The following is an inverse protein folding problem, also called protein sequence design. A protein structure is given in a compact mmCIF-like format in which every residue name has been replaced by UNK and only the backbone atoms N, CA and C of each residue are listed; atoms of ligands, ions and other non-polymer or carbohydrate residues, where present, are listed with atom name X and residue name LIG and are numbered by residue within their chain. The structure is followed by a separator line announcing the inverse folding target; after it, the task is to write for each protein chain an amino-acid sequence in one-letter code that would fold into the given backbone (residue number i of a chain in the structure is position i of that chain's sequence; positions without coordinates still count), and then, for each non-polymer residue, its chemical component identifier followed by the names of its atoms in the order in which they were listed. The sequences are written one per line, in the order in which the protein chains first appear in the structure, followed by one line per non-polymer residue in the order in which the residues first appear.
data_IF_216512887830
#
_entry.id   IF_216512887830
#
_cell.length_a   1.000
_cell.length_b   1.000
_cell.length_c   1.000
_cell.angle_alpha   90.00
_cell.angle_beta   90.00
_cell.angle_gamma   90.00
#
_symmetry.space_group_name_H-M   'P 1'
#
loop_
_entity.id
_entity.type
_entity.pdbx_description
1 polymer ?
#
# COMPACT_ATOMS: atom_id res chain seq x y z
N UNK A 1 38.90 -17.82 -13.50
CA UNK A 1 38.91 -16.48 -13.88
C UNK A 1 37.50 -16.04 -13.31
N UNK A 2 37.47 -15.87 -12.26
CA UNK A 2 35.48 -15.58 -12.03
C UNK A 2 35.91 -13.90 -11.11
N UNK A 3 37.00 -13.68 -10.47
CA UNK A 3 37.34 -12.89 -9.31
C UNK A 3 37.65 -11.01 -10.05
N UNK A 4 37.66 -10.85 -11.15
CA UNK A 4 37.87 -9.47 -11.49
C UNK A 4 36.66 -8.34 -12.00
N UNK A 5 35.21 -9.28 -12.80
CA UNK A 5 34.01 -8.35 -12.71
C UNK A 5 32.93 -7.90 -11.35
N UNK A 6 33.60 -8.57 -10.56
CA UNK A 6 32.85 -7.96 -9.48
C UNK A 6 33.52 -6.56 -8.51
N UNK A 7 34.95 -7.10 -8.42
CA UNK A 7 35.71 -5.98 -8.60
C UNK A 7 35.34 -4.83 -8.91
N UNK A 8 35.52 -4.48 -10.73
CA UNK A 8 35.49 -3.79 -11.33
C UNK A 8 34.51 -2.79 -11.56
N UNK A 9 33.75 -3.49 -11.00
CA UNK A 9 32.16 -2.74 -10.40
C UNK A 9 32.19 -1.66 -9.49
N UNK A 10 32.18 -2.45 -8.53
CA UNK A 10 32.77 -1.27 -7.36
C UNK A 10 33.65 -0.15 -7.23
N UNK A 11 34.91 -0.04 -8.02
CA UNK A 11 35.69 0.77 -8.28
C UNK A 11 34.98 1.96 -8.69
N UNK A 12 33.90 1.89 -9.33
CA UNK A 12 33.33 3.27 -10.45
C UNK A 12 32.71 4.67 -9.67
N UNK A 13 33.44 5.41 -8.63
CA UNK A 13 33.27 6.55 -8.35
C UNK A 13 32.42 6.95 -7.30
N UNK A 14 32.04 8.01 -6.79
CA UNK A 14 30.78 8.20 -6.18
C UNK A 14 29.64 7.80 -6.97
N UNK A 15 28.31 7.52 -6.08
CA UNK A 15 27.47 6.49 -6.88
C UNK A 15 25.94 7.41 -6.37
N UNK A 16 25.10 7.92 -6.53
CA UNK A 16 23.83 8.50 -5.77
C UNK A 16 23.15 7.31 -4.85
N UNK A 17 23.02 7.16 -3.68
CA UNK A 17 22.44 6.80 -2.76
C UNK A 17 21.65 5.19 -3.13
N UNK A 18 20.61 5.46 -4.00
CA UNK A 18 19.54 4.95 -4.95
C UNK A 18 20.18 3.75 -6.00
N UNK A 19 21.82 3.93 -5.86
CA UNK A 19 22.07 3.07 -6.73
C UNK A 19 22.79 1.42 -6.32
N UNK A 20 22.53 0.35 -7.13
CA UNK A 20 22.76 -1.18 -6.82
C UNK A 20 23.92 -1.09 -5.61
N UNK A 21 25.54 -0.04 -6.19
CA UNK A 21 26.52 -0.35 -5.55
C UNK A 21 26.86 0.43 -4.18
N UNK A 22 25.89 1.53 -4.09
CA UNK A 22 26.23 2.35 -2.71
C UNK A 22 26.16 1.84 -1.24
N UNK A 23 26.70 2.16 -0.65
CA UNK A 23 27.12 0.88 0.99
C UNK A 23 27.05 -0.11 0.75
N UNK A 24 28.47 -0.17 -0.52
CA UNK A 24 29.08 -1.81 0.06
C UNK A 24 29.84 -1.63 0.84
N UNK A 25 30.25 -3.10 1.08
CA UNK A 25 30.96 -3.43 2.33
C UNK A 25 32.12 -4.17 1.33
N UNK A 26 33.16 -3.86 1.21
CA UNK A 26 34.77 -4.16 0.64
C UNK A 26 35.51 -3.71 0.92
N UNK A 27 37.01 -4.16 1.02
CA UNK A 27 38.40 -3.92 1.31
C UNK A 27 38.49 -2.50 0.50
N UNK A 28 38.70 -1.50 1.08
CA UNK A 28 38.87 -0.02 0.63
C UNK A 28 37.64 0.31 0.25
N UNK A 29 36.66 0.05 0.47
CA UNK A 29 35.45 0.89 0.13
C UNK A 29 35.02 1.39 1.60
N UNK A 30 34.71 2.61 1.77
CA UNK A 30 34.14 3.26 2.87
C UNK A 30 33.02 4.00 2.24
N UNK A 31 31.73 3.91 3.34
CA UNK A 31 30.62 4.86 3.46
C UNK A 31 30.93 6.38 3.43
N UNK A 32 30.20 7.14 2.51
CA UNK A 32 30.84 8.31 2.40
C UNK A 32 28.99 9.62 3.51
N UNK A 33 29.78 10.44 3.76
CA UNK A 33 29.00 11.26 4.87
C UNK A 33 28.89 10.95 6.27
N UNK A 34 28.14 11.83 7.31
CA UNK A 34 28.27 11.75 8.43
C UNK A 34 26.37 10.78 8.58
N UNK A 35 26.96 9.79 9.31
CA UNK A 35 25.74 8.80 9.69
C UNK A 35 25.01 9.24 10.83
N UNK A 36 25.42 10.32 11.80
CA UNK A 36 24.46 10.48 13.48
C UNK A 36 23.42 11.09 12.99
N UNK A 37 23.00 11.40 14.15
CA UNK A 37 21.31 11.92 14.08
C UNK A 37 21.00 13.16 13.62
N UNK A 38 22.12 14.28 12.98
CA UNK A 38 21.45 15.31 12.06
C UNK A 38 22.80 14.97 11.07
N UNK A 39 22.89 13.88 10.59
CA UNK A 39 23.62 13.33 10.01
C UNK A 39 23.14 13.34 8.02
N UNK A 40 23.84 12.93 7.17
CA UNK A 40 23.85 12.92 5.76
C UNK A 40 21.78 13.08 5.07
N UNK A 41 21.44 12.48 6.06
CA UNK A 41 19.99 12.17 5.90
C UNK A 41 19.14 13.14 6.47
N UNK A 42 19.53 14.75 7.25
CA UNK A 42 18.86 15.67 6.92
C UNK A 42 18.51 16.60 6.15
N UNK A 43 17.35 16.64 6.27
CA UNK A 43 16.26 16.88 4.72
C UNK A 43 16.03 16.58 3.82
N UNK A 44 16.61 15.22 3.94
CA UNK A 44 16.18 13.88 2.61
C UNK A 44 15.45 12.59 3.26
N UNK A 45 15.48 13.10 4.34
CA UNK A 45 14.04 11.92 5.04
C UNK A 45 12.46 11.39 4.36
N UNK A 46 12.33 10.67 3.96
CA UNK A 46 11.13 10.63 2.81
C UNK A 46 9.49 10.76 4.17
N UNK A 47 9.67 10.16 5.29
CA UNK A 47 8.52 9.64 5.92
C UNK A 47 9.42 9.96 7.43
N UNK A 48 8.91 10.20 8.46
CA UNK A 48 8.88 10.81 9.76
C UNK A 48 7.27 10.00 10.59
N UNK A 49 7.82 9.08 10.68
CA UNK A 49 6.22 8.86 12.58
C UNK A 49 6.86 8.56 13.82
N UNK A 50 6.02 9.46 14.47
CA UNK A 50 6.04 9.01 15.97
C UNK A 50 5.75 7.84 16.20
N UNK A 51 6.19 6.80 17.32
CA UNK A 51 6.10 5.48 17.89
C UNK A 51 5.38 6.08 19.15
N UNK A 52 3.50 5.81 18.33
CA UNK A 52 2.84 6.07 20.27
C UNK A 52 3.06 4.29 21.07
N UNK A 53 3.10 4.38 22.37
CA UNK A 53 2.41 3.06 23.19
C UNK A 53 2.01 2.78 23.07
N UNK A 54 0.67 2.58 22.37
CA UNK A 54 -0.44 1.06 21.44
C UNK A 54 -0.25 1.25 20.17
N UNK A 55 1.43 1.62 19.36
CA UNK A 55 1.86 0.62 17.96
C UNK A 55 3.32 0.35 18.28
N UNK A 56 2.96 -1.11 17.38
CA UNK A 56 3.63 -1.88 17.65
C UNK A 56 4.85 -1.24 16.14
N UNK A 57 6.29 -1.37 16.13
CA UNK A 57 7.22 -0.63 15.56
C UNK A 57 6.98 -1.32 13.68
N UNK A 58 6.54 -2.52 13.96
CA UNK A 58 6.21 -3.15 12.65
C UNK A 58 4.75 -2.73 12.27
N UNK A 59 3.57 -2.07 13.27
CA UNK A 59 2.32 -1.94 12.80
C UNK A 59 2.89 -0.39 12.06
N UNK A 60 3.61 0.07 12.47
CA UNK A 60 3.85 1.31 12.02
C UNK A 60 4.50 1.49 10.24
N UNK A 61 5.78 -0.02 10.38
CA UNK A 61 6.82 -0.18 9.20
C UNK A 61 5.34 -0.09 7.91
N UNK A 62 4.43 -1.25 8.43
CA UNK A 62 3.36 -2.04 7.44
C UNK A 62 2.45 -0.79 6.79
N UNK A 63 1.84 0.53 7.99
CA UNK A 63 1.26 1.46 7.26
C UNK A 63 2.29 2.27 6.18
N UNK A 64 3.60 2.41 6.55
CA UNK A 64 4.59 3.03 5.76
C UNK A 64 4.61 2.25 4.50
N UNK A 65 4.65 1.16 4.38
CA UNK A 65 4.81 -0.04 3.54
C UNK A 65 3.33 0.08 2.33
N UNK A 66 2.31 0.00 3.58
CA UNK A 66 1.20 -0.29 2.47
C UNK A 66 1.10 1.43 1.80
N UNK A 67 0.81 2.31 2.67
CA UNK A 67 1.27 3.57 1.67
C UNK A 67 1.45 3.74 0.58
N UNK A 68 2.96 3.49 0.62
CA UNK A 68 3.83 3.51 -0.62
C UNK A 68 4.10 3.26 -1.72
N UNK A 69 3.28 1.84 -1.27
CA UNK A 69 2.56 0.63 -2.36
C UNK A 69 1.30 0.92 -2.95
N UNK A 70 0.22 1.10 -2.59
CA UNK A 70 -0.80 1.88 -2.80
C UNK A 70 -0.73 2.87 -3.66
N UNK A 71 0.41 4.05 -3.30
CA UNK A 71 0.36 5.30 -4.27
C UNK A 71 1.33 5.43 -4.55
N UNK A 72 2.16 3.97 -5.22
CA UNK A 72 2.61 3.76 -5.98
C UNK A 72 4.03 4.31 -6.09
N UNK A 73 4.52 4.92 -5.11
CA UNK A 73 5.52 5.66 -5.22
C UNK A 73 6.66 4.62 -4.77
N UNK A 74 6.91 3.54 -4.12
CA UNK A 74 8.10 2.71 -3.98
C UNK A 74 8.28 1.64 -5.73
N UNK A 75 6.82 1.89 -6.34
CA UNK A 75 7.17 1.06 -7.64
C UNK A 75 7.67 2.20 -8.67
N UNK A 76 7.82 3.30 -8.53
CA UNK A 76 8.43 4.38 -9.42
C UNK A 76 9.91 4.84 -9.09
N UNK A 77 10.12 4.77 -7.65
CA UNK A 77 11.52 4.35 -6.83
C UNK A 77 12.40 3.13 -7.81
N UNK A 78 11.83 2.17 -7.20
CA UNK A 78 12.09 1.06 -7.97
C UNK A 78 12.47 0.70 -10.01
N UNK A 79 11.75 1.64 -10.11
CA UNK A 79 11.57 1.47 -11.64
C UNK A 79 12.75 2.47 -12.06
N UNK A 80 13.09 3.50 -11.79
CA UNK A 80 13.71 4.86 -11.99
C UNK A 80 14.99 4.08 -11.27
N UNK A 81 15.35 3.65 -10.20
CA UNK A 81 16.36 3.68 -9.46
C UNK A 81 17.61 2.03 -9.85
N UNK A 82 16.62 1.17 -10.24
CA UNK A 82 17.29 0.06 -10.63
C UNK A 82 18.25 -0.04 -12.00
N UNK A 83 17.44 0.40 -13.24
CA UNK A 83 17.85 0.42 -14.26
C UNK A 83 17.87 1.56 -14.84
N UNK A 84 18.89 2.10 -15.78
CA UNK A 84 19.05 3.20 -16.33
C UNK A 84 18.18 3.21 -17.47
N UNK A 85 16.63 3.78 -16.99
CA UNK A 85 15.95 3.65 -17.87
C UNK A 85 15.90 4.85 -19.08
N UNK A 86 15.35 4.97 -20.78
CA UNK A 86 15.71 5.66 -21.25
C UNK A 86 14.21 6.45 -21.08
N UNK A 87 14.27 7.72 -21.62
CA UNK A 87 12.98 8.68 -20.79
C UNK A 87 11.72 8.70 -21.40
N UNK A 88 12.12 8.34 -22.90
CA UNK A 88 11.19 7.98 -23.83
C UNK A 88 10.63 6.49 -23.27
N UNK A 89 11.15 5.56 -22.82
CA UNK A 89 10.43 4.39 -22.04
C UNK A 89 9.40 4.73 -21.27
N UNK A 90 10.04 5.50 -20.56
CA UNK A 90 9.64 6.36 -19.18
C UNK A 90 7.82 6.65 -19.13
N UNK A 91 8.27 7.48 -19.99
CA UNK A 91 6.98 8.40 -20.35
C UNK A 91 5.98 7.56 -21.06
N UNK A 92 6.14 6.21 -22.33
CA UNK A 92 5.64 5.43 -22.85
C UNK A 92 4.78 4.67 -21.61
N UNK A 93 5.64 4.07 -20.84
CA UNK A 93 5.19 3.24 -19.38
C UNK A 93 3.98 3.72 -18.61
N UNK A 94 4.61 5.62 -18.31
CA UNK A 94 3.35 6.20 -17.55
C UNK A 94 2.29 6.46 -18.62
N UNK A 95 2.08 6.79 -19.57
CA UNK A 95 1.01 7.23 -20.65
C UNK A 95 0.61 5.78 -20.56
N UNK A 96 0.73 4.92 -20.55
CA UNK A 96 -0.22 3.25 -20.55
C UNK A 96 -0.58 3.29 -19.22
N UNK A 97 -0.17 3.60 -18.07
CA UNK A 97 -0.67 3.50 -17.11
C UNK A 97 -1.68 4.51 -16.72
N UNK A 98 -1.35 5.61 -17.44
CA UNK A 98 -2.97 6.97 -16.90
C UNK A 98 -3.98 6.26 -17.86
N UNK A 99 -3.48 5.52 -19.10
CA UNK A 99 -4.75 5.29 -20.08
C UNK A 99 -5.38 4.06 -19.24
N UNK A 100 -4.70 3.26 -18.67
CA UNK A 100 -5.50 1.99 -18.24
C UNK A 100 -6.07 2.12 -17.12
N UNK A 101 -5.56 3.54 -16.08
CA UNK A 101 -6.31 3.94 -14.85
C UNK A 101 -7.82 4.51 -15.80
N UNK A 102 -7.21 5.53 -16.43
CA UNK A 102 -9.04 5.92 -16.69
C UNK A 102 -9.94 5.16 -17.07
N UNK A 103 -9.63 4.16 -17.97
CA UNK A 103 -10.49 3.20 -18.18
C UNK A 103 -10.93 2.35 -17.42
N UNK A 104 -10.30 2.43 -16.49
CA UNK A 104 -10.55 1.30 -15.21
C UNK A 104 -11.38 2.13 -14.25
N UNK A 105 -11.91 3.46 -14.21
CA UNK A 105 -12.25 4.54 -13.60
C UNK A 105 -13.60 4.79 -14.22
N UNK A 106 -13.69 4.53 -15.31
CA UNK A 106 -14.74 4.67 -16.25
C UNK A 106 -15.57 3.17 -15.89
N UNK A 107 -15.22 2.32 -15.81
CA UNK A 107 -16.01 0.79 -15.25
C UNK A 107 -16.01 0.80 -13.83
N UNK A 108 -15.50 1.15 -13.11
CA UNK A 108 -15.48 1.73 -12.15
C UNK A 108 -16.99 2.74 -11.50
N UNK A 109 -17.27 2.98 -12.63
CA UNK A 109 -18.18 4.69 -11.94
C UNK A 109 -19.88 3.53 -12.45
N UNK A 110 -19.49 3.04 -13.87
CA UNK A 110 -20.81 2.63 -14.25
C UNK A 110 -21.31 1.07 -13.34
N UNK A 111 -20.03 0.64 -12.56
CA UNK A 111 -20.49 -0.63 -11.47
C UNK A 111 -20.75 0.20 -10.02
N UNK A 112 -20.65 1.49 -9.72
CA UNK A 112 -20.93 1.57 -8.46
C UNK A 112 -22.52 2.63 -8.90
N UNK A 113 -23.11 2.51 -9.96
CA UNK A 113 -23.78 3.30 -10.63
C UNK A 113 -24.88 1.75 -10.20
N UNK A 114 -24.93 0.77 -10.85
CA UNK A 114 -25.67 -0.96 -10.40
C UNK A 114 -25.37 -1.16 -8.86
N UNK A 115 -24.67 -0.63 -8.11
CA UNK A 115 -24.47 -1.07 -6.68
C UNK A 115 -25.68 0.16 -6.11
N UNK A 116 -25.58 0.58 -6.43
CA UNK A 116 -26.71 2.04 -6.12
C UNK A 116 -27.94 1.44 -6.30
N UNK A 117 -28.25 0.84 -7.42
CA UNK A 117 -29.58 0.60 -8.07
C UNK A 117 -29.80 -0.78 -7.36
N UNK A 118 -28.84 -1.61 -7.08
CA UNK A 118 -29.26 -2.78 -6.26
C UNK A 118 -29.34 -2.75 -5.31
N UNK A 119 -28.48 -1.56 -4.16
CA UNK A 119 -29.12 -1.15 -2.92
C UNK A 119 -30.45 -0.46 -3.06
N UNK A 120 -31.10 0.48 -3.86
CA UNK A 120 -31.98 0.73 -4.19
C UNK A 120 -33.27 -0.75 -3.96
N UNK A 121 -32.65 -1.42 -4.57
CA UNK A 121 -33.59 -2.70 -4.38
C UNK A 121 -33.82 -3.02 -2.90
N UNK A 122 -32.90 -3.42 -2.64
CA UNK A 122 -32.64 -4.48 -0.91
C UNK A 122 -33.41 -3.35 -0.32
N UNK A 123 -33.44 -2.07 -0.25
CA UNK A 123 -34.07 -0.57 0.60
C UNK A 123 -35.69 -0.72 0.86
N UNK A 124 -36.24 -1.16 -0.82
CA UNK A 124 -37.49 -1.63 -1.47
C UNK A 124 -37.79 -2.56 -0.92
N UNK A 125 -37.03 -3.81 -0.81
CA UNK A 125 -37.58 -4.53 -0.18
C UNK A 125 -37.50 -4.67 1.27
N UNK A 126 -36.95 -4.14 1.74
CA UNK A 126 -36.86 -4.18 3.56
C UNK A 126 -37.86 -2.52 3.50
N UNK A 127 -38.46 -2.07 2.50
CA UNK A 127 -39.72 -1.39 2.99
C UNK A 127 -41.08 -2.04 3.05
N UNK A 128 -41.02 -3.20 2.43
CA UNK A 128 -41.74 -3.89 1.94
C UNK A 128 -41.95 -4.82 3.03
N UNK A 129 -40.72 -5.22 3.70
CA UNK A 129 -40.68 -5.99 4.95
C UNK A 129 -41.36 -5.13 6.88
N UNK A 130 -41.12 -4.24 6.30
CA UNK A 130 -41.77 -2.96 6.91
C UNK A 130 -43.30 -2.92 6.90
N UNK A 131 -43.99 -3.24 6.19
CA UNK A 131 -45.19 -2.70 5.28
C UNK A 131 -45.94 -4.19 5.88
N UNK A 132 -45.73 -5.52 5.65
CA UNK A 132 -45.70 -6.98 5.74
C UNK A 132 -45.79 -6.67 7.52
N UNK A 133 -44.43 -6.60 8.23
CA UNK A 133 -44.78 -7.08 9.73
C UNK A 133 -44.78 -5.82 10.56
N UNK A 134 -44.96 -4.29 10.10
CA UNK A 134 -45.03 -3.48 11.05
C UNK A 134 -43.36 -2.71 11.44
N UNK A 135 -43.61 -1.81 11.34
CA UNK A 135 -41.93 -1.32 11.98
C UNK A 135 -41.65 -1.44 13.35
N UNK A 136 -42.29 -1.68 14.19
CA UNK A 136 -41.76 -2.14 15.26
C UNK A 136 -41.42 -3.51 15.85
N UNK A 137 -41.93 -4.75 14.66
CA UNK A 137 -41.32 -5.54 14.28
C UNK A 137 -40.00 -6.03 13.79
N UNK A 138 -39.92 -4.94 12.62
CA UNK A 138 -38.59 -5.22 11.99
C UNK A 138 -37.70 -4.74 12.69
N UNK A 139 -38.15 -3.20 14.05
CA UNK A 139 -36.60 -2.47 14.96
C UNK A 139 -36.85 -3.52 15.68
N UNK A 140 -37.50 -4.24 16.51
CA UNK A 140 -36.90 -5.73 17.35
C UNK A 140 -36.29 -6.68 16.94
N UNK A 141 -35.97 -7.19 15.43
CA UNK A 141 -35.27 -7.60 14.62
C UNK A 141 -33.97 -7.20 14.15
N UNK A 142 -33.26 -5.88 13.97
CA UNK A 142 -32.21 -5.18 13.91
C UNK A 142 -32.18 -5.03 14.93
N UNK A 143 -32.33 -5.13 16.60
CA UNK A 143 -31.94 -5.27 17.68
C UNK A 143 -32.66 -3.53 18.45
N UNK A 144 -33.51 -3.11 18.04
CA UNK A 144 -34.45 -2.67 19.13
C UNK A 144 -34.93 -3.08 20.33
N UNK A 145 -34.14 -2.66 21.69
CA UNK A 145 -34.06 -3.42 23.04
C UNK A 145 -34.85 -2.83 23.68
N UNK A 146 -35.72 -3.89 24.81
CA UNK A 146 -36.97 -2.77 25.10
C UNK A 146 -36.46 -2.90 26.64
N UNK A 147 -35.75 -3.06 27.37
CA UNK A 147 -35.00 -2.99 28.61
C UNK A 147 -33.70 -2.14 28.49
N UNK A 148 -33.40 -1.45 29.70
CA UNK A 148 -32.19 -0.72 30.20
C UNK A 148 -31.09 -1.77 30.11
N UNK A 149 -31.33 -2.72 30.57
CA UNK A 149 -30.29 -3.78 30.82
C UNK A 149 -29.69 -4.50 29.54
N UNK A 150 -30.75 -5.43 28.75
CA UNK A 150 -30.34 -5.53 27.16
C UNK A 150 -29.54 -4.30 26.19
N UNK A 151 -29.82 -3.45 26.34
CA UNK A 151 -29.38 -2.10 25.65
C UNK A 151 -27.77 -1.57 26.34
N UNK A 152 -27.38 -1.81 27.52
CA UNK A 152 -26.24 -1.66 28.48
C UNK A 152 -25.03 -3.01 27.99
N UNK A 153 -26.32 -3.75 27.95
CA UNK A 153 -24.99 -5.11 27.17
C UNK A 153 -24.59 -4.99 25.21
N UNK A 154 -25.98 -4.68 25.13
CA UNK A 154 -25.31 -4.61 23.64
C UNK A 154 -24.63 -3.08 23.12
N UNK A 155 -24.22 -2.37 24.55
CA UNK A 155 -23.39 -0.74 24.16
C UNK A 155 -22.07 -1.55 24.38
N UNK A 156 -22.08 -2.31 25.29
CA UNK A 156 -20.49 -3.09 25.54
C UNK A 156 -20.03 -3.59 24.84
N UNK A 157 -20.69 -4.46 23.85
CA UNK A 157 -20.90 -5.07 22.53
C UNK A 157 -20.28 -4.69 21.28
N UNK A 158 -20.86 -3.71 20.87
CA UNK A 158 -20.78 -2.71 19.81
C UNK A 158 -19.52 -1.48 20.04
N UNK A 159 -19.35 -0.89 21.51
CA UNK A 159 -18.17 -0.55 21.94
C UNK A 159 -16.95 -1.26 21.73
N UNK A 160 -17.27 -2.69 22.36
CA UNK A 160 -15.79 -3.57 21.85
C UNK A 160 -15.68 -4.01 20.04
N UNK A 161 -16.57 -3.94 19.38
CA UNK A 161 -16.59 -4.06 18.13
C UNK A 161 -16.13 -2.89 17.36
N UNK A 162 -16.05 -1.89 17.84
CA UNK A 162 -15.75 -0.48 17.13
C UNK A 162 -14.24 -0.22 17.97
N UNK A 163 -13.90 -0.24 18.72
CA UNK A 163 -12.68 -0.17 18.86
C UNK A 163 -11.80 -1.77 19.08
N UNK A 164 -12.13 -2.20 18.07
CA UNK A 164 -11.72 -3.80 17.71
C UNK A 164 -10.27 -3.21 16.65
N UNK A 165 -9.17 -3.84 17.25
CA UNK A 165 -7.53 -2.97 16.65
C UNK A 165 -7.68 -2.99 15.06
N UNK A 166 -7.37 -2.05 14.19
CA UNK A 166 -7.01 -2.25 12.73
C UNK A 166 -6.44 -3.00 12.18
N UNK A 167 -7.06 -4.16 11.07
CA UNK A 167 -6.49 -5.37 10.79
C UNK A 167 -5.57 -4.74 9.99
N UNK A 168 -3.92 -4.59 10.35
CA UNK A 168 -3.12 -4.16 9.79
C UNK A 168 -2.59 -5.27 8.25
N UNK A 169 -2.97 -4.77 7.08
CA UNK A 169 -2.60 -5.61 5.99
C UNK A 169 -1.31 -5.93 6.14
N UNK A 170 -0.74 -7.17 5.57
CA UNK A 170 0.61 -7.17 5.65
C UNK A 170 1.45 -6.43 4.16
N UNK A 171 2.44 -5.81 3.78
CA UNK A 171 3.08 -5.37 2.37
C UNK A 171 3.13 -6.61 1.42
N UNK A 172 2.80 -6.22 0.01
CA UNK A 172 2.91 -7.03 -1.16
C UNK A 172 4.37 -7.24 -1.10
N UNK A 173 4.92 -8.74 -1.23
CA UNK A 173 6.21 -8.85 -1.17
C UNK A 173 6.63 -8.53 -2.67
N UNK A 174 8.37 -8.02 -2.88
CA UNK A 174 8.89 -7.79 -3.81
C UNK A 174 9.21 -9.47 -4.54
N UNK A 175 9.09 -9.55 -5.53
CA UNK A 175 8.99 -10.85 -6.65
C UNK A 175 10.85 -10.81 -7.26
N UNK A 176 11.59 -11.21 -7.25
CA UNK A 176 13.14 -11.65 -7.38
C UNK A 176 12.84 -12.33 -8.66
N UNK A 177 13.53 -11.75 -9.44
CA UNK A 177 13.93 -12.42 -11.06
C UNK A 177 14.96 -12.65 -11.47
N UNK A 178 15.56 -13.43 -12.31
CA UNK A 178 16.59 -14.02 -13.05
C UNK A 178 17.39 -12.75 -13.14
N UNK A 179 16.75 -12.03 -14.22
CA UNK A 179 17.78 -10.80 -14.83
C UNK A 179 16.38 -9.42 -14.53
N UNK A 180 15.76 -9.23 -13.23
CA UNK A 180 15.27 -8.25 -13.13
C UNK A 180 14.84 -7.45 -14.26
N UNK A 181 14.18 -7.79 -15.16
CA UNK A 181 13.68 -7.24 -16.38
C UNK A 181 13.18 -6.05 -15.78
N UNK A 182 12.24 -6.34 -15.27
CA UNK A 182 11.31 -5.15 -14.17
C UNK A 182 11.37 -5.48 -13.04
N UNK A 183 11.94 -4.42 -12.21
CA UNK A 183 12.93 -4.44 -10.94
C UNK A 183 11.50 -4.18 -10.05
N UNK A 184 10.38 -3.44 -10.96
CA UNK A 184 9.00 -2.86 -10.05
C UNK A 184 8.05 -4.22 -9.30
N UNK A 185 8.57 -5.69 -9.33
CA UNK A 185 8.02 -6.87 -9.76
C UNK A 185 6.77 -7.14 -8.40
N UNK A 186 5.66 -7.37 -8.26
CA UNK A 186 5.09 -7.57 -7.20
C UNK A 186 4.16 -8.67 -7.19
N UNK A 187 3.82 -9.25 -8.25
CA UNK A 187 3.04 -10.54 -8.80
C UNK A 187 4.12 -11.22 -10.05
N UNK A 188 3.71 -12.64 -10.04
CA UNK A 188 3.86 -13.55 -11.00
C UNK A 188 3.65 -13.17 -12.75
N UNK A 189 2.68 -12.26 -12.31
CA UNK A 189 2.36 -12.06 -13.88
C UNK A 189 3.52 -11.39 -15.00
N UNK A 190 3.11 -12.01 -16.52
CA UNK A 190 4.29 -11.45 -17.33
C UNK A 190 3.80 -10.01 -17.89
N UNK A 191 4.72 -9.30 -18.08
CA UNK A 191 4.63 -7.89 -18.18
C UNK A 191 5.40 -7.43 -20.04
N UNK A 192 4.74 -7.06 -20.77
CA UNK A 192 5.21 -6.51 -21.74
C UNK A 192 5.32 -4.78 -21.72
N UNK A 193 7.26 -4.87 -20.94
CA UNK A 193 7.73 -3.53 -21.23
C UNK A 193 8.53 -3.19 -21.78
#
# INVERSE_FOLDING_TARGET
MLRSTALSHMRKGPAPITNRRNMGLGKGVSWRGNYGAFGRWAGRVGMVEEVSAKKSITQVDNEIMDYVHKTRIRHDQMMTTYHGMKRSRQIAIWNARAAQRRWHTKMYRAYQTFVQYETMKTLKEQAGLVTQYGQAAVNRAIGDYKTLDERKQRATLVKRLVSAPTVIKSPTPHVLTQRQAVAHRFDRKWRMY
#
